data_IF_166924640310
#
_entry.id   IF_166924640310
#
_cell.length_a   1.000
_cell.length_b   1.000
_cell.length_c   1.000
_cell.angle_alpha   90.00
_cell.angle_beta   90.00
_cell.angle_gamma   90.00
#
_symmetry.space_group_name_H-M   'P 1'
#
loop_
_entity.id
_entity.type
_entity.pdbx_description
1 polymer ?
#
# COMPACT_ATOMS: atom_id res chain seq x y z
N UNK A 1 8.82 -2.01 14.47
CA UNK A 1 9.07 -1.52 13.61
C UNK A 1 8.44 -1.27 12.47
N UNK A 2 8.47 -0.04 12.12
CA UNK A 2 7.90 0.64 10.88
C UNK A 2 8.94 0.91 9.90
N UNK A 3 8.59 0.13 8.31
CA UNK A 3 9.35 0.43 7.51
C UNK A 3 9.88 2.06 7.06
N UNK A 4 11.22 2.61 6.91
CA UNK A 4 11.10 3.92 6.67
C UNK A 4 11.27 4.88 7.90
N UNK A 5 10.22 4.72 9.14
CA UNK A 5 10.22 5.21 10.09
C UNK A 5 11.10 4.89 11.17
N UNK A 6 10.91 3.55 11.77
CA UNK A 6 11.53 3.45 13.16
C UNK A 6 12.28 2.77 12.77
N UNK A 7 12.74 2.15 11.78
CA UNK A 7 13.92 1.32 11.03
C UNK A 7 14.44 1.41 9.84
N UNK A 8 15.36 1.69 9.81
CA UNK A 8 16.30 1.79 8.33
C UNK A 8 16.60 0.13 7.77
N UNK A 9 16.59 0.57 6.70
CA UNK A 9 17.23 -1.29 5.67
C UNK A 9 18.77 -1.64 6.43
N UNK A 10 19.85 -0.36 6.85
CA UNK A 10 20.95 -0.51 7.25
C UNK A 10 20.56 -1.14 9.11
N UNK A 11 20.08 -0.73 9.56
CA UNK A 11 19.77 -1.28 10.69
C UNK A 11 19.52 -2.76 11.01
N UNK A 12 18.34 -2.53 9.88
CA UNK A 12 17.71 -4.03 10.08
C UNK A 12 18.33 -5.14 9.44
N UNK A 13 19.79 -4.49 8.30
CA UNK A 13 21.00 -6.06 8.02
C UNK A 13 21.47 -6.18 8.68
N UNK A 14 22.45 -4.87 9.61
CA UNK A 14 22.84 -4.91 10.80
C UNK A 14 22.41 -5.91 12.10
N UNK A 15 21.24 -5.51 12.45
CA UNK A 15 20.44 -7.23 13.25
C UNK A 15 20.40 -8.35 12.58
N UNK A 16 20.46 -8.57 11.41
CA UNK A 16 20.36 -9.75 11.03
C UNK A 16 21.39 -10.40 10.89
N UNK A 17 22.84 -9.68 10.98
CA UNK A 17 24.26 -10.10 10.85
C UNK A 17 24.77 -10.38 11.84
N UNK A 18 24.39 -9.29 13.00
CA UNK A 18 24.91 -9.22 14.21
C UNK A 18 24.48 -10.89 15.58
N UNK A 19 22.96 -11.10 14.82
CA UNK A 19 22.46 -12.06 15.64
C UNK A 19 22.21 -13.82 14.25
N UNK A 20 22.65 -14.84 14.88
CA UNK A 20 22.60 -16.05 14.08
C UNK A 20 21.33 -16.33 14.50
N UNK A 21 20.60 -16.53 13.57
CA UNK A 21 18.73 -17.03 13.53
C UNK A 21 17.45 -16.55 13.93
N UNK A 22 17.80 -15.02 13.47
CA UNK A 22 16.92 -14.43 14.04
C UNK A 22 15.49 -14.56 13.28
N UNK A 23 14.65 -14.98 14.38
CA UNK A 23 12.91 -14.83 13.24
C UNK A 23 12.43 -13.54 13.19
N UNK A 24 12.40 -13.44 11.35
CA UNK A 24 11.64 -12.25 11.67
C UNK A 24 10.24 -12.11 11.09
N UNK A 25 9.51 -11.77 11.16
CA UNK A 25 7.83 -11.67 10.81
C UNK A 25 7.54 -10.42 10.19
N UNK A 26 7.07 -9.99 8.94
CA UNK A 26 6.51 -9.49 8.65
C UNK A 26 4.79 -9.20 8.69
N UNK A 27 4.05 -7.69 8.69
CA UNK A 27 2.66 -7.92 8.68
C UNK A 27 2.21 -6.45 7.44
N UNK A 28 0.73 -6.98 7.27
CA UNK A 28 0.04 -6.16 6.59
C UNK A 28 -0.42 -4.67 7.08
N UNK A 29 -0.44 -3.64 6.62
CA UNK A 29 -1.37 -2.92 7.37
C UNK A 29 -2.29 -2.80 7.70
N UNK A 30 -2.46 -2.26 9.25
CA UNK A 30 -3.95 -2.61 9.99
C UNK A 30 -5.11 -1.82 9.02
N UNK A 31 -6.09 -1.99 9.49
CA UNK A 31 -7.30 -1.54 8.46
C UNK A 31 -7.42 -0.05 8.99
N UNK A 32 -7.22 0.21 10.65
CA UNK A 32 -7.31 1.61 11.30
C UNK A 32 -6.53 3.05 10.85
N UNK A 33 -5.27 2.51 10.98
CA UNK A 33 -4.20 3.41 9.85
C UNK A 33 -4.78 3.30 8.39
N UNK A 34 -5.19 2.65 7.58
CA UNK A 34 -5.63 2.84 6.34
C UNK A 34 -6.98 3.34 6.48
N UNK A 35 -7.90 3.32 6.86
CA UNK A 35 -8.85 4.41 7.56
C UNK A 35 -8.42 6.03 7.57
N UNK A 36 -7.54 6.00 8.41
CA UNK A 36 -7.26 7.29 9.14
C UNK A 36 -6.13 8.15 7.81
N UNK A 37 -5.71 7.47 7.18
CA UNK A 37 -4.75 7.79 5.65
C UNK A 37 -5.94 7.95 4.70
N UNK A 38 -7.04 7.25 4.42
CA UNK A 38 -8.03 7.80 3.16
C UNK A 38 -8.75 9.09 3.59
N UNK A 39 -9.47 9.39 5.28
CA UNK A 39 -9.58 10.59 5.44
C UNK A 39 -8.87 11.19 5.52
N UNK A 40 -7.79 11.75 5.74
CA UNK A 40 -6.59 12.73 5.48
C UNK A 40 -6.57 12.67 3.62
N UNK A 41 -7.10 12.02 3.06
CA UNK A 41 -7.21 12.48 1.75
C UNK A 41 -8.20 13.39 1.34
N UNK A 42 -9.32 12.49 1.72
CA UNK A 42 -11.04 12.87 1.66
C UNK A 42 -10.55 14.64 1.64
N UNK A 43 -10.40 15.12 3.18
CA UNK A 43 -10.33 16.36 3.64
C UNK A 43 -9.09 17.17 2.74
N UNK A 44 -8.38 16.64 1.88
CA UNK A 44 -7.53 17.44 0.97
C UNK A 44 -8.46 17.35 -0.33
N UNK A 45 -9.65 16.95 -0.24
CA UNK A 45 -11.09 17.05 -1.28
C UNK A 45 -10.00 15.79 -2.25
N UNK A 46 -9.50 15.00 -2.17
CA UNK A 46 -9.26 13.69 -2.86
C UNK A 46 -10.83 13.05 -2.89
N UNK A 47 -11.51 12.82 -4.37
CA UNK A 47 -12.79 11.87 -4.49
C UNK A 47 -12.18 10.27 -4.53
N UNK A 48 -11.06 10.18 -5.37
CA UNK A 48 -10.73 8.36 -5.81
C UNK A 48 -9.72 8.50 -5.05
N UNK A 49 -9.17 7.41 -4.51
CA UNK A 49 -7.90 6.75 -4.96
C UNK A 49 -7.77 5.41 -5.23
N UNK A 50 -7.06 4.93 -6.50
CA UNK A 50 -6.12 3.69 -7.26
C UNK A 50 -4.84 3.45 -6.09
N UNK A 51 -5.54 2.60 -5.59
CA UNK A 51 -4.41 1.64 -4.46
C UNK A 51 -3.63 0.19 -4.83
N UNK A 52 -2.64 0.65 -5.55
CA UNK A 52 -1.79 -0.33 -5.20
C UNK A 52 -1.49 -1.43 -4.35
N UNK A 53 -1.40 -2.50 -4.62
CA UNK A 53 -0.91 -3.54 -3.19
C UNK A 53 0.58 -4.13 -3.62
N UNK A 54 1.57 -4.70 -3.15
CA UNK A 54 1.66 -6.13 -2.77
C UNK A 54 1.29 -7.33 -3.74
N UNK A 55 1.86 -8.44 -4.22
CA UNK A 55 0.72 -9.84 -4.72
C UNK A 55 0.02 -9.92 -3.01
N UNK A 56 -1.33 -9.96 -3.47
CA UNK A 56 -2.33 -11.41 -2.87
C UNK A 56 -1.89 -11.98 -2.31
N UNK A 57 -0.82 -13.11 -3.12
CA UNK A 57 -0.35 -14.69 -2.78
C UNK A 57 0.29 -14.33 -1.63
N UNK A 58 1.47 -13.09 -1.28
CA UNK A 58 2.69 -12.83 -0.62
C UNK A 58 1.80 -12.14 0.62
N UNK A 59 0.92 -11.04 0.78
CA UNK A 59 0.48 -10.55 1.58
C UNK A 59 -1.13 -9.98 1.89
N UNK A 60 -1.86 -9.73 3.28
CA UNK A 60 -2.80 -9.94 3.09
C UNK A 60 -3.13 -8.16 2.35
N UNK A 61 -2.20 -7.27 2.18
CA UNK A 61 -2.66 -5.94 1.93
C UNK A 61 -3.72 -5.76 1.25
N UNK A 62 -3.75 -6.22 0.27
CA UNK A 62 -5.19 -6.56 -0.97
C UNK A 62 -6.52 -6.66 -0.30
N UNK A 63 -6.93 -7.20 0.56
CA UNK A 63 -7.73 -7.51 1.53
C UNK A 63 -8.63 -6.40 2.07
N UNK A 64 -6.85 -6.00 3.12
CA UNK A 64 -7.27 -4.77 3.82
C UNK A 64 -7.82 -3.68 2.96
N UNK A 65 -7.22 -3.26 1.58
CA UNK A 65 -7.64 -2.20 1.13
C UNK A 65 -8.92 -2.62 0.64
N UNK A 66 -9.55 -3.68 0.54
CA UNK A 66 -10.98 -3.93 -0.14
C UNK A 66 -11.77 -4.15 1.40
N UNK A 67 -11.45 -3.79 2.39
CA UNK A 67 -12.23 -3.77 3.86
C UNK A 67 -12.22 -2.09 4.09
N UNK A 68 -11.05 -1.33 3.58
CA UNK A 68 -11.19 -0.27 3.63
C UNK A 68 -11.98 0.62 2.58
N UNK A 69 -12.27 -0.14 1.23
CA UNK A 69 -13.19 0.59 0.55
C UNK A 69 -14.70 0.33 0.91
N UNK A 70 -15.12 -0.86 1.02
CA UNK A 70 -16.16 -1.45 2.24
C UNK A 70 -16.76 -0.18 2.80
N UNK A 71 -15.94 0.20 3.63
CA UNK A 71 -15.92 0.57 5.00
C UNK A 71 -16.26 2.45 4.86
N UNK A 72 -15.44 3.13 3.55
CA UNK A 72 -15.56 4.23 3.18
C UNK A 72 -16.15 4.44 1.97
N UNK A 73 -17.21 3.77 1.04
CA UNK A 73 -17.57 3.89 -0.14
C UNK A 73 -18.14 4.84 -0.65
N UNK A 74 -19.04 5.55 0.75
CA UNK A 74 -20.00 6.89 0.72
C UNK A 74 -19.02 8.40 1.02
N UNK A 75 -17.92 7.81 1.33
CA UNK A 75 -16.76 8.78 1.57
C UNK A 75 -15.82 9.21 0.00
N UNK A 76 -15.53 8.40 -0.31
CA UNK A 76 -14.35 7.88 -1.38
C UNK A 76 -14.15 7.03 -2.01
N UNK A 77 -14.18 6.69 -3.11
CA UNK A 77 -13.90 5.84 -4.23
C UNK A 77 -12.62 5.21 -4.15
N UNK A 78 -12.58 4.05 -3.57
CA UNK A 78 -11.66 3.40 -3.81
C UNK A 78 -11.52 2.06 -4.20
N UNK A 79 -10.14 2.08 -5.20
CA UNK A 79 -10.01 0.81 -6.12
C UNK A 79 -8.87 0.43 -6.01
N UNK A 80 -8.78 -0.99 -5.40
CA UNK A 80 -7.75 -1.81 -5.31
C UNK A 80 -7.40 -2.41 -6.21
N UNK A 81 -5.83 -2.67 -6.49
CA UNK A 81 -5.47 -3.22 -7.80
C UNK A 81 -4.00 -3.77 -7.24
N UNK A 82 -4.38 -5.46 -7.72
CA UNK A 82 -3.22 -6.35 -6.96
C UNK A 82 -2.59 -6.23 -8.12
N UNK A 83 -0.86 -6.12 -8.02
CA UNK A 83 -0.29 -5.89 -8.83
C UNK A 83 0.36 -7.10 -9.63
N UNK A 84 0.28 -8.13 -8.72
CA UNK A 84 0.21 -9.85 -8.78
C UNK A 84 2.13 -9.76 -8.50
N UNK A 85 2.91 -8.57 -7.95
CA UNK A 85 4.58 -8.34 -7.87
C UNK A 85 4.63 -8.02 -6.39
N UNK A 86 6.23 -7.45 -6.39
CA UNK A 86 6.26 -6.52 -4.99
C UNK A 86 7.77 -6.71 -5.01
N UNK A 87 8.43 -5.42 -4.20
CA UNK A 87 9.15 -4.17 -4.63
C UNK A 87 9.48 -3.54 -5.72
N UNK A 88 10.67 -3.06 -6.63
CA UNK A 88 10.32 -2.24 -7.25
C UNK A 88 9.35 -2.09 -8.61
N UNK A 89 9.14 -3.52 -8.72
CA UNK A 89 8.00 -3.99 -10.14
C UNK A 89 6.28 -3.26 -9.53
N UNK A 90 5.91 -3.24 -7.94
CA UNK A 90 5.41 -2.80 -7.57
C UNK A 90 4.41 -1.10 -7.66
N UNK A 91 5.84 -0.85 -7.59
CA UNK A 91 6.07 0.85 -7.58
C UNK A 91 6.23 1.35 -9.09
N UNK A 92 6.78 0.44 -10.27
CA UNK A 92 6.62 0.43 -11.22
C UNK A 92 5.31 0.47 -12.11
N UNK A 93 4.25 0.56 -11.46
CA UNK A 93 2.65 0.24 -11.64
C UNK A 93 2.33 1.41 -11.13
N UNK A 94 2.86 1.96 -10.26
CA UNK A 94 2.38 3.38 -9.42
C UNK A 94 3.01 4.32 -10.57
N UNK A 95 3.75 4.39 -10.83
CA UNK A 95 4.46 4.94 -12.01
C UNK A 95 3.68 5.19 -13.12
N UNK A 96 3.59 3.82 -13.48
CA UNK A 96 2.84 3.54 -14.91
C UNK A 96 1.13 4.20 -14.57
N UNK A 97 0.34 4.16 -13.59
CA UNK A 97 -0.67 4.73 -13.25
C UNK A 97 -0.84 6.35 -13.41
N UNK A 98 0.53 6.66 -12.87
CA UNK A 98 0.52 8.26 -12.65
C UNK A 98 0.09 8.82 -14.23
N UNK A 99 1.31 7.69 -15.24
CA UNK A 99 1.78 8.61 -16.09
C UNK A 99 0.05 8.38 -17.34
N UNK A 100 -0.08 7.20 -17.06
CA UNK A 100 -1.63 7.14 -17.79
C UNK A 100 -2.93 8.26 -17.18
N UNK A 101 -2.86 8.68 -15.84
CA UNK A 101 -3.80 9.79 -15.52
C UNK A 101 -3.10 10.76 -16.45
N UNK A 102 -1.90 11.21 -15.81
CA UNK A 102 -1.45 12.68 -16.76
C UNK A 102 -1.68 12.85 -17.90
N UNK A 103 -2.15 11.42 -18.71
CA UNK A 103 -2.10 11.73 -20.04
C UNK A 103 -3.87 11.36 -20.34
N UNK A 104 -4.60 11.34 -19.15
CA UNK A 104 -6.22 11.43 -18.99
C UNK A 104 -7.00 10.04 -19.44
N UNK A 105 -6.00 8.82 -19.18
CA UNK A 105 -6.57 8.01 -18.83
C UNK A 105 -7.34 7.63 -17.72
N UNK A 106 -8.74 7.17 -17.73
CA UNK A 106 -9.21 6.86 -16.03
C UNK A 106 -9.69 5.27 -16.27
N UNK A 107 -9.80 4.87 -14.40
CA UNK A 107 -10.04 3.55 -14.17
C UNK A 107 -11.28 3.09 -14.25
N UNK A 108 -12.08 3.53 -15.13
CA UNK A 108 -13.49 3.30 -15.71
C UNK A 108 -13.78 1.71 -15.89
N UNK A 109 -14.09 1.32 -15.98
CA UNK A 109 -14.72 -0.21 -15.95
C UNK A 109 -15.35 -0.38 -17.54
#
# INVERSE_FOLDING_TARGET
>A
YIDGETITAKEFYNILNAKNNVDVKTSQPSIGELICYFRDLIKQGYKKAFVLTISQKLSGSYNVVCQAQKQLKDEIEIIPYNTNTVCFSEGYFALEAERLFSEGASVEK
#
